data_IF_792523051196
#
_entry.id   IF_792523051196
#
_cell.length_a   1.000
_cell.length_b   1.000
_cell.length_c   1.000
_cell.angle_alpha   90.00
_cell.angle_beta   90.00
_cell.angle_gamma   90.00
#
_symmetry.space_group_name_H-M   'P 1'
#
loop_
_entity.id
_entity.type
_entity.pdbx_description
1 polymer ?
#
# COMPACT_ATOMS: atom_id res chain seq x y z
N UNK A 1 -8.07 15.65 27.11
CA UNK A 1 -7.64 15.95 25.67
C UNK A 1 -8.93 14.94 25.18
N UNK A 2 -9.14 16.13 24.16
CA UNK A 2 -10.30 15.29 23.11
C UNK A 2 -9.22 14.77 22.15
N UNK A 3 -9.37 13.55 21.84
CA UNK A 3 -8.89 12.42 20.95
C UNK A 3 -9.32 12.97 19.53
N UNK A 4 -8.18 13.35 18.71
CA UNK A 4 -8.76 13.92 17.64
C UNK A 4 -9.11 12.56 16.54
N UNK A 5 -9.98 12.76 16.11
CA UNK A 5 -11.08 12.05 15.50
C UNK A 5 -9.94 11.55 14.14
N UNK A 6 -9.08 10.59 13.90
CA UNK A 6 -8.87 10.24 12.38
C UNK A 6 -9.43 9.87 11.33
N UNK A 7 -9.77 10.37 10.89
CA UNK A 7 -10.20 10.20 9.16
C UNK A 7 -9.81 8.91 8.50
N UNK A 8 -10.72 8.05 8.49
CA UNK A 8 -10.25 6.65 7.55
C UNK A 8 -10.80 6.32 6.55
N UNK A 9 -10.22 5.64 5.42
CA UNK A 9 -10.65 5.20 4.43
C UNK A 9 -11.40 3.72 4.10
N UNK A 10 -11.90 3.88 3.34
CA UNK A 10 -12.75 1.93 3.48
C UNK A 10 -11.61 1.33 2.67
N UNK A 11 -11.82 0.35 3.61
CA UNK A 11 -10.58 -0.77 2.75
C UNK A 11 -10.77 -1.72 1.85
N UNK A 12 -12.41 -1.67 1.63
CA UNK A 12 -12.33 -2.07 -0.19
C UNK A 12 -11.46 -0.63 -1.55
N UNK A 13 -12.02 0.44 -0.99
CA UNK A 13 -11.01 1.81 -1.55
C UNK A 13 -9.80 1.48 -2.05
N UNK A 14 -9.61 1.31 -0.34
CA UNK A 14 -7.86 0.97 -0.42
C UNK A 14 -7.45 -0.53 -1.28
N UNK A 15 -8.44 -1.15 -1.29
CA UNK A 15 -7.86 -2.72 -2.20
C UNK A 15 -7.97 -2.04 -3.50
N UNK A 16 -9.31 -1.73 -4.26
CA UNK A 16 -9.58 -1.29 -5.56
C UNK A 16 -8.73 -0.24 -6.11
N UNK A 17 -8.77 0.50 -5.75
CA UNK A 17 -7.13 1.41 -5.86
C UNK A 17 -6.14 1.16 -6.11
N UNK A 18 -5.04 0.29 -5.71
CA UNK A 18 -4.57 -0.76 -5.68
C UNK A 18 -3.25 -0.25 -4.57
N UNK A 19 -3.53 0.54 -3.24
CA UNK A 19 -2.64 0.95 -2.25
C UNK A 19 -2.11 -0.66 -1.99
N UNK A 20 -2.97 -1.79 -1.43
CA UNK A 20 -2.54 -2.90 -0.79
C UNK A 20 -1.87 -3.47 -2.05
N UNK A 21 -1.97 -3.59 -3.24
CA UNK A 21 -1.34 -4.01 -4.26
C UNK A 21 0.10 -3.58 -4.61
N UNK A 22 0.31 -2.23 -4.31
CA UNK A 22 1.41 -1.72 -4.41
C UNK A 22 2.57 -1.66 -3.13
N UNK A 23 1.96 -1.82 -2.33
CA UNK A 23 2.56 -1.54 -0.81
C UNK A 23 3.25 -3.22 -0.84
N UNK A 24 2.21 -4.19 -0.96
CA UNK A 24 2.60 -5.47 -1.01
C UNK A 24 4.31 -5.56 -2.36
N UNK A 25 3.87 -5.11 -3.42
CA UNK A 25 4.84 -5.05 -4.61
C UNK A 25 6.27 -4.83 -4.09
N UNK A 26 5.95 -3.41 -3.89
CA UNK A 26 7.53 -2.53 -3.46
C UNK A 26 8.30 -2.77 -2.07
N UNK A 27 7.16 -3.18 -0.86
CA UNK A 27 8.15 -3.41 0.21
C UNK A 27 7.68 -4.52 0.96
N UNK A 28 6.59 -5.18 1.06
CA UNK A 28 6.33 -6.79 1.68
C UNK A 28 7.04 -7.73 1.15
N UNK A 29 6.73 -8.15 -0.08
CA UNK A 29 6.61 -9.05 -1.05
C UNK A 29 8.43 -9.60 -1.23
N UNK A 30 8.92 -8.47 -1.60
CA UNK A 30 10.52 -8.17 -1.54
C UNK A 30 11.34 -8.75 -0.06
N UNK A 31 10.39 -8.53 0.96
CA UNK A 31 11.21 -9.34 2.23
C UNK A 31 9.83 -10.74 2.82
N UNK A 32 9.45 -11.19 1.89
CA UNK A 32 8.87 -12.68 2.21
C UNK A 32 7.71 -11.85 3.24
N UNK A 33 7.14 -10.85 2.82
CA UNK A 33 5.60 -10.57 3.52
C UNK A 33 4.69 -10.50 2.55
N UNK A 34 3.53 -10.34 2.81
CA UNK A 34 2.35 -10.07 2.29
C UNK A 34 1.37 -8.98 3.18
N UNK A 35 0.94 -8.05 3.22
CA UNK A 35 -0.54 -7.61 4.23
C UNK A 35 -1.65 -8.13 3.63
N UNK A 36 -2.72 -8.35 3.73
CA UNK A 36 -3.60 -9.20 3.70
C UNK A 36 -4.97 -8.58 4.23
N UNK A 37 -5.84 -8.31 2.89
CA UNK A 37 -7.29 -8.37 3.56
C UNK A 37 -8.27 -9.48 3.31
N UNK A 38 -9.18 -9.40 4.69
CA UNK A 38 -10.65 -10.65 4.41
C UNK A 38 -11.32 -10.06 4.24
N UNK A 39 -12.06 -10.33 2.82
CA UNK A 39 -13.35 -10.33 2.85
C UNK A 39 -14.85 -11.01 3.22
N UNK A 40 -15.62 -10.42 4.02
CA UNK A 40 -16.39 -11.26 4.99
C UNK A 40 -17.41 -11.85 3.57
N UNK A 41 -17.92 -12.76 3.02
CA UNK A 41 -19.15 -13.72 2.41
C UNK A 41 -20.27 -12.90 2.43
N UNK A 42 -20.38 -12.87 3.50
CA UNK A 42 -22.18 -12.95 4.43
C UNK A 42 -22.33 -11.42 3.74
N UNK A 43 -21.58 -10.48 3.88
CA UNK A 43 -21.75 -8.79 3.40
C UNK A 43 -21.21 -7.97 2.79
N UNK A 44 -19.83 -8.34 1.76
CA UNK A 44 -18.74 -7.95 1.45
C UNK A 44 -18.02 -7.12 1.80
N UNK A 45 -18.08 -6.83 3.32
CA UNK A 45 -17.26 -5.83 4.28
C UNK A 45 -15.88 -6.55 4.19
N UNK A 46 -14.70 -5.28 3.85
CA UNK A 46 -13.52 -5.63 3.84
C UNK A 46 -12.62 -5.34 5.45
N UNK A 47 -11.54 -6.13 5.86
CA UNK A 47 -11.00 -5.75 7.03
C UNK A 47 -9.27 -5.58 6.42
N UNK A 48 -8.53 -5.54 7.01
CA UNK A 48 -7.33 -5.63 7.74
C UNK A 48 -7.36 -6.70 7.60
N UNK A 49 -6.67 -8.13 7.53
CA UNK A 49 -6.22 -9.42 8.71
C UNK A 49 -4.99 -9.84 8.78
N UNK A 50 -3.82 -9.42 8.18
CA UNK A 50 -2.42 -9.65 8.70
C UNK A 50 -1.74 -9.70 8.06
N UNK A 51 -0.48 -9.99 8.25
CA UNK A 51 0.32 -9.68 7.71
C UNK A 51 1.20 -11.47 7.45
N UNK A 52 0.66 -12.14 6.16
CA UNK A 52 1.58 -13.61 5.97
C UNK A 52 2.98 -13.45 6.05
N UNK A 53 3.89 -14.66 6.99
CA UNK A 53 5.34 -14.22 7.13
C UNK A 53 5.58 -15.35 5.80
N UNK A 54 6.50 -15.67 4.99
CA UNK A 54 7.55 -16.03 3.95
C UNK A 54 8.74 -15.18 4.11
N UNK A 55 9.17 -15.03 5.11
CA UNK A 55 10.77 -14.88 5.21
C UNK A 55 11.46 -16.06 4.87
N UNK A 56 11.24 -17.11 5.23
CA UNK A 56 11.89 -18.76 5.12
C UNK A 56 11.60 -18.90 3.33
N UNK A 57 11.28 -18.38 2.47
CA UNK A 57 11.13 -18.66 1.35
C UNK A 57 12.04 -17.60 0.56
N UNK A 58 13.35 -17.82 -0.29
CA UNK A 58 14.26 -17.24 -0.83
C UNK A 58 14.32 -16.29 -1.54
N UNK A 59 13.39 -16.36 -2.48
CA UNK A 59 12.68 -15.71 -3.45
C UNK A 59 11.63 -14.88 -2.77
N UNK A 60 11.13 -14.80 -1.64
CA UNK A 60 10.20 -13.53 -0.95
C UNK A 60 8.97 -13.77 -1.69
N UNK A 61 7.66 -13.24 -2.09
CA UNK A 61 6.60 -13.48 -2.62
C UNK A 61 6.44 -12.55 -3.82
N UNK A 62 5.93 -13.30 -4.72
CA UNK A 62 5.39 -13.37 -6.54
C UNK A 62 3.73 -13.36 -6.19
N UNK A 63 3.38 -12.18 -6.81
CA UNK A 63 1.55 -12.52 -7.12
C UNK A 63 2.08 -12.96 -8.71
N UNK A 64 0.95 -13.96 -8.87
CA UNK A 64 0.55 -15.60 -9.82
C UNK A 64 0.47 -14.88 -11.04
N UNK A 65 1.03 -15.23 -12.14
CA UNK A 65 0.27 -14.12 -13.21
C UNK A 65 -0.80 -13.84 -14.08
N UNK A 66 -2.27 -14.42 -13.49
CA UNK A 66 -3.34 -13.81 -13.49
C UNK A 66 -3.85 -12.31 -14.02
N UNK A 67 -4.37 -11.50 -14.62
CA UNK A 67 -4.71 -10.35 -15.08
C UNK A 67 -3.88 -9.27 -14.76
N UNK A 68 -2.81 -9.38 -15.63
CA UNK A 68 -1.69 -7.67 -16.03
C UNK A 68 -2.18 -7.12 -15.97
N UNK A 69 -3.68 -6.30 -17.00
CA UNK A 69 -4.03 -5.27 -17.15
C UNK A 69 -4.63 -4.32 -16.36
N UNK A 70 -5.31 -5.18 -14.91
CA UNK A 70 -5.82 -4.33 -13.84
C UNK A 70 -4.49 -4.00 -13.04
N UNK A 71 -3.78 -4.69 -13.03
CA UNK A 71 -2.79 -4.15 -12.10
C UNK A 71 -1.51 -3.11 -12.54
N UNK A 72 -1.40 -2.87 -14.24
CA UNK A 72 -0.86 -1.76 -15.19
C UNK A 72 -2.03 -0.65 -14.25
N UNK A 73 -2.73 -0.82 -14.25
CA UNK A 73 -3.81 0.68 -13.90
C UNK A 73 -3.79 0.82 -12.28
N UNK A 74 -3.48 -0.12 -11.69
CA UNK A 74 -3.10 0.09 -9.91
C UNK A 74 -1.72 0.76 -9.79
N UNK A 75 -0.94 0.34 -10.57
CA UNK A 75 0.23 0.34 -10.45
C UNK A 75 0.43 2.82 -10.94
N UNK A 76 -0.49 2.53 -11.95
CA UNK A 76 -0.22 3.93 -12.58
C UNK A 76 -1.14 4.97 -11.66
N UNK A 77 -2.30 4.58 -11.12
CA UNK A 77 -2.92 5.14 -10.32
C UNK A 77 -1.95 5.67 -8.67
N UNK A 78 -1.60 4.25 -8.14
CA UNK A 78 -0.28 4.78 -7.16
C UNK A 78 0.81 6.10 -7.26
N UNK A 79 1.42 5.56 -8.43
CA UNK A 79 2.65 6.57 -9.36
C UNK A 79 1.97 8.22 -9.32
N UNK A 80 0.56 8.21 -9.76
CA UNK A 80 0.08 9.89 -10.12
C UNK A 80 -0.14 10.27 -8.44
N UNK A 81 -0.79 9.17 -7.90
CA UNK A 81 -0.83 10.09 -6.14
C UNK A 81 0.35 10.64 -5.66
N UNK A 82 1.37 9.42 -5.38
CA UNK A 82 2.93 9.82 -5.21
C UNK A 82 3.17 10.91 -5.72
N UNK A 83 3.05 10.93 -7.22
CA UNK A 83 3.88 12.15 -8.02
C UNK A 83 2.61 13.83 -7.24
N UNK A 84 1.46 13.53 -7.32
CA UNK A 84 0.99 14.90 -6.87
C UNK A 84 0.86 15.25 -5.12
N UNK A 85 1.39 14.57 -4.67
CA UNK A 85 2.10 14.81 -3.27
C UNK A 85 3.70 15.34 -2.93
N UNK A 86 4.76 14.58 -4.14
CA UNK A 86 5.82 14.56 -3.97
C UNK A 86 5.73 15.97 -3.60
N UNK A 87 5.76 17.38 -4.36
CA UNK A 87 6.31 18.43 -4.53
C UNK A 87 6.43 18.95 -3.19
N UNK A 88 5.14 18.75 -1.95
CA UNK A 88 4.50 18.97 -0.58
C UNK A 88 5.91 18.53 0.02
N UNK A 89 5.97 17.01 -0.42
CA UNK A 89 6.96 16.21 0.69
C UNK A 89 7.98 16.74 1.03
N UNK A 90 8.85 17.00 -0.60
CA UNK A 90 10.37 17.17 -0.74
C UNK A 90 10.28 18.48 -0.25
N UNK A 91 9.42 19.77 -0.44
CA UNK A 91 9.38 20.60 0.53
C UNK A 91 9.22 20.67 1.73
N UNK A 92 8.69 20.35 2.35
CA UNK A 92 7.94 20.17 3.47
C UNK A 92 9.27 21.29 4.51
N UNK A 93 8.94 21.64 5.69
CA UNK A 93 9.57 22.78 6.44
C UNK A 93 10.55 21.99 7.85
N UNK A 94 9.52 20.99 8.10
CA UNK A 94 9.89 20.27 9.31
C UNK A 94 10.28 19.08 9.03
N UNK A 95 10.44 18.49 7.82
CA UNK A 95 10.74 16.65 7.87
C UNK A 95 11.61 16.74 6.65
N UNK A 96 12.69 16.46 6.63
CA UNK A 96 14.02 16.15 5.39
C UNK A 96 13.27 15.28 4.78
N UNK A 97 12.90 14.87 3.76
CA UNK A 97 12.37 13.97 2.46
C UNK A 97 13.87 14.19 1.77
N UNK A 98 13.95 12.69 0.74
CA UNK A 98 14.50 12.68 -0.43
C UNK A 98 13.91 13.15 -1.82
N UNK A 99 14.60 13.02 -2.99
CA UNK A 99 14.17 13.37 -4.12
C UNK A 99 13.06 12.69 -4.26
N UNK A 100 12.61 11.59 -3.73
CA UNK A 100 11.46 10.79 -4.31
C UNK A 100 9.76 10.34 -3.07
N UNK A 101 10.19 11.67 -2.04
CA UNK A 101 9.27 12.40 -1.24
C UNK A 101 9.36 11.07 0.07
N UNK A 102 10.42 9.84 0.57
CA UNK A 102 10.69 9.21 1.51
C UNK A 102 11.36 10.21 2.83
N UNK A 103 10.94 10.42 3.81
CA UNK A 103 10.96 10.58 4.87
C UNK A 103 12.74 10.48 5.22
N UNK A 104 14.00 11.09 5.38
CA UNK A 104 14.56 10.85 6.22
C UNK A 104 15.03 10.97 7.53
N UNK A 105 16.03 10.19 8.20
CA UNK A 105 16.01 10.32 9.88
C UNK A 105 17.62 10.77 10.44
#
# INVERSE_FOLDING_TARGET
>A
MEKEIIKRMDIKEFREQGFLFEANRKFFHPLGLALEIIINEEDNSEILGGVWDYRDDPEGMFFGMNNLIDRAKKIDTIEELRKSKLQNRVNHKEFKCNKNGIQEF
#
